data_IF_835653582373
#
_entry.id   IF_835653582373
#
_cell.length_a   1.000
_cell.length_b   1.000
_cell.length_c   1.000
_cell.angle_alpha   90.00
_cell.angle_beta   90.00
_cell.angle_gamma   90.00
#
_symmetry.space_group_name_H-M   'P 1'
#
loop_
_entity.id
_entity.type
_entity.pdbx_description
1 polymer ?
#
# COMPACT_ATOMS: atom_id res chain seq x y z
N UNK A 1 -18.83 -20.80 13.23
CA UNK A 1 -17.33 -20.76 13.57
C UNK A 1 -16.61 -19.57 13.20
N UNK A 2 -16.10 -19.86 11.80
CA UNK A 2 -15.09 -18.51 11.46
C UNK A 2 -15.63 -17.11 11.36
N UNK A 3 -16.63 -16.91 10.92
CA UNK A 3 -17.39 -15.38 10.78
C UNK A 3 -17.57 -15.14 12.47
N UNK A 4 -17.40 -16.02 13.30
CA UNK A 4 -17.58 -14.98 14.79
C UNK A 4 -15.76 -14.33 14.71
N UNK A 5 -15.31 -15.10 14.71
CA UNK A 5 -13.51 -14.88 14.82
C UNK A 5 -13.03 -13.81 13.62
N UNK A 6 -13.46 -13.63 12.65
CA UNK A 6 -13.39 -12.45 11.53
C UNK A 6 -14.06 -11.47 12.11
N UNK A 7 -14.89 -11.51 13.43
CA UNK A 7 -16.04 -10.10 13.14
C UNK A 7 -14.94 -9.67 14.48
N UNK A 8 -14.51 -10.66 15.36
CA UNK A 8 -13.57 -10.39 16.47
C UNK A 8 -12.10 -8.94 16.00
N UNK A 9 -11.51 -10.02 15.28
CA UNK A 9 -10.46 -9.47 14.57
C UNK A 9 -10.77 -8.23 14.06
N UNK A 10 -11.74 -7.82 13.20
CA UNK A 10 -11.81 -6.67 12.69
C UNK A 10 -12.47 -5.30 13.66
N UNK A 11 -13.00 -6.07 14.68
CA UNK A 11 -13.28 -5.06 15.86
C UNK A 11 -12.06 -4.75 16.94
N UNK A 12 -11.36 -5.57 16.63
CA UNK A 12 -9.77 -5.65 17.46
C UNK A 12 -9.04 -4.50 16.51
N UNK A 13 -8.97 -4.96 15.30
CA UNK A 13 -8.41 -4.03 14.57
C UNK A 13 -8.49 -2.66 14.48
N UNK A 14 -9.60 -2.41 14.04
CA UNK A 14 -10.75 -1.07 14.35
C UNK A 14 -10.38 -0.40 15.40
N UNK A 15 -10.77 -1.06 16.72
CA UNK A 15 -10.17 -0.21 18.01
C UNK A 15 -9.17 0.44 18.23
N UNK A 16 -7.63 -0.12 17.40
CA UNK A 16 -6.75 0.46 17.36
C UNK A 16 -6.65 1.68 16.32
N UNK A 17 -7.34 1.67 15.60
CA UNK A 17 -7.01 3.14 14.32
C UNK A 17 -7.77 3.41 15.07
N UNK A 18 -7.04 5.11 15.42
CA UNK A 18 -7.17 6.02 16.06
C UNK A 18 -7.68 7.34 14.62
N UNK A 19 -9.08 7.67 14.66
CA UNK A 19 -9.70 8.37 13.25
C UNK A 19 -9.57 10.15 14.31
N UNK A 20 -9.71 10.02 15.41
CA UNK A 20 -9.63 11.66 15.97
C UNK A 20 -8.51 12.13 15.34
N UNK A 21 -7.22 11.67 14.90
CA UNK A 21 -6.04 12.22 14.45
C UNK A 21 -6.12 13.61 13.69
N UNK A 22 -5.55 14.80 14.63
CA UNK A 22 -5.29 16.23 13.85
C UNK A 22 -4.53 16.41 12.69
N UNK A 23 -3.52 15.24 12.25
CA UNK A 23 -2.81 15.22 10.79
C UNK A 23 -3.00 13.90 10.35
N UNK A 24 -2.62 14.34 9.22
CA UNK A 24 -2.87 13.14 7.80
C UNK A 24 -1.79 13.55 6.99
N UNK A 25 -0.99 12.31 7.52
CA UNK A 25 0.79 12.18 6.11
C UNK A 25 0.12 11.62 5.03
N UNK A 26 0.99 12.46 4.11
CA UNK A 26 0.42 11.34 2.45
C UNK A 26 2.03 11.25 2.49
N UNK A 27 1.98 9.69 2.40
CA UNK A 27 3.18 9.06 1.99
C UNK A 27 3.51 8.37 0.55
N UNK A 28 4.14 8.09 0.09
CA UNK A 28 3.76 6.94 -1.22
C UNK A 28 5.31 5.75 -1.50
N UNK A 29 4.64 4.74 -1.96
CA UNK A 29 5.60 3.68 -2.04
C UNK A 29 5.63 2.94 -2.98
N UNK A 30 6.80 2.11 -3.04
CA UNK A 30 6.53 1.17 -4.88
C UNK A 30 5.98 0.13 -4.26
N UNK A 31 4.88 -0.12 -5.28
CA UNK A 31 4.08 -1.25 -5.35
C UNK A 31 4.32 -2.05 -6.18
N UNK A 32 5.65 -3.04 -6.52
CA UNK A 32 6.33 -3.90 -7.91
C UNK A 32 4.96 -4.99 -7.76
N UNK A 33 5.11 -4.95 -9.20
CA UNK A 33 4.38 -6.20 -9.70
C UNK A 33 4.90 -7.67 -9.47
N UNK A 34 5.92 -7.56 -10.03
CA UNK A 34 7.10 -8.45 -10.09
C UNK A 34 8.42 -8.48 -10.11
N UNK A 35 9.63 -9.46 -9.88
CA UNK A 35 10.78 -8.96 -9.71
C UNK A 35 11.72 -8.56 -10.78
N UNK A 36 12.87 -8.03 -10.72
CA UNK A 36 12.81 -7.21 -11.88
C UNK A 36 13.48 -8.10 -13.10
N UNK A 37 13.78 -9.31 -12.87
CA UNK A 37 14.19 -10.50 -14.01
C UNK A 37 13.07 -10.81 -14.82
N UNK A 38 11.45 -10.34 -14.41
CA UNK A 38 10.20 -10.71 -14.92
C UNK A 38 9.67 -9.27 -15.91
N UNK A 39 10.30 -7.96 -15.48
CA UNK A 39 9.46 -7.05 -16.08
C UNK A 39 9.12 -7.42 -17.17
N UNK A 40 9.91 -7.58 -18.21
CA UNK A 40 9.59 -7.53 -19.56
C UNK A 40 8.30 -8.29 -19.98
N UNK A 41 8.19 -9.44 -19.18
CA UNK A 41 7.30 -10.85 -19.26
C UNK A 41 5.97 -10.31 -18.83
N UNK A 42 5.66 -9.02 -17.87
CA UNK A 42 4.73 -8.99 -17.10
C UNK A 42 3.88 -7.96 -18.27
N UNK A 43 2.52 -8.51 -18.38
CA UNK A 43 1.50 -7.98 -19.39
C UNK A 43 0.61 -7.88 -18.84
N UNK A 44 0.00 -8.13 -17.77
CA UNK A 44 -1.20 -7.97 -17.21
C UNK A 44 -2.09 -6.82 -17.14
N UNK A 45 -1.04 -5.78 -16.57
CA UNK A 45 -0.93 -4.33 -16.28
C UNK A 45 -0.36 -3.72 -17.25
N UNK A 46 -0.04 -4.14 -18.61
CA UNK A 46 0.35 -3.11 -19.55
C UNK A 46 -0.48 -1.97 -19.78
N UNK A 47 0.41 -0.92 -20.14
CA UNK A 47 -0.37 0.44 -20.65
C UNK A 47 -0.93 1.13 -19.24
N UNK A 48 -0.58 0.89 -17.95
CA UNK A 48 -1.09 1.00 -16.42
C UNK A 48 0.09 0.79 -15.69
N UNK A 49 1.03 0.32 -15.68
CA UNK A 49 2.09 -0.06 -14.80
C UNK A 49 3.05 0.39 -15.73
N UNK A 50 3.92 1.05 -14.79
CA UNK A 50 5.49 1.78 -15.44
C UNK A 50 7.09 1.35 -14.94
N UNK A 51 7.88 1.45 -15.02
CA UNK A 51 8.99 1.65 -14.70
C UNK A 51 9.34 2.58 -13.47
N UNK A 52 9.41 2.68 -12.45
CA UNK A 52 9.70 3.86 -11.33
C UNK A 52 10.37 3.50 -10.58
N UNK A 53 11.32 4.66 -10.01
CA UNK A 53 12.57 4.60 -9.32
C UNK A 53 12.06 4.83 -7.56
N UNK A 54 12.55 4.12 -6.73
CA UNK A 54 12.23 4.80 -5.73
C UNK A 54 13.53 5.26 -4.62
N UNK A 55 13.99 6.49 -4.56
CA UNK A 55 15.42 6.97 -3.56
C UNK A 55 15.46 6.30 -2.68
N UNK A 56 14.67 6.29 -2.00
CA UNK A 56 14.82 6.03 -0.62
C UNK A 56 15.74 4.59 -0.65
N UNK A 57 15.00 3.65 -0.91
CA UNK A 57 15.57 2.45 -1.17
C UNK A 57 16.31 2.06 -2.32
N UNK A 58 16.69 3.18 -3.31
CA UNK A 58 17.70 2.74 -4.11
C UNK A 58 17.51 1.71 -5.09
N UNK A 59 15.97 1.19 -5.70
CA UNK A 59 16.20 0.37 -6.69
C UNK A 59 15.02 0.89 -7.32
N UNK A 60 15.17 0.27 -9.07
CA UNK A 60 13.81 0.49 -10.18
C UNK A 60 12.82 -0.95 -9.67
N UNK A 61 11.36 -0.40 -10.02
CA UNK A 61 10.01 -1.38 -9.75
C UNK A 61 9.36 -1.14 -10.99
N UNK A 62 9.25 -2.42 -11.14
CA UNK A 62 7.84 -2.14 -12.27
C UNK A 62 6.56 -2.51 -11.87
N UNK A 63 5.74 -1.75 -11.75
CA UNK A 63 4.58 -1.57 -11.22
C UNK A 63 3.81 0.17 -11.12
N UNK A 64 3.52 0.09 -9.86
CA UNK A 64 2.50 1.72 -9.57
C UNK A 64 3.32 2.03 -8.43
N UNK A 65 3.15 3.44 -8.31
CA UNK A 65 3.47 4.06 -7.36
C UNK A 65 1.96 4.57 -6.58
N UNK A 66 1.93 4.22 -5.16
CA UNK A 66 0.85 4.39 -4.37
C UNK A 66 0.94 5.40 -3.66
N UNK A 67 0.00 6.54 -3.37
CA UNK A 67 -0.02 7.37 -2.75
C UNK A 67 -1.09 7.12 -2.10
N UNK A 68 -0.70 7.01 -0.76
CA UNK A 68 -1.83 7.14 0.83
C UNK A 68 -1.36 8.21 1.38
N UNK A 69 -2.49 8.53 1.89
CA UNK A 69 -3.04 9.13 3.93
C UNK A 69 -3.07 8.18 4.66
N UNK A 70 -2.10 8.80 5.65
CA UNK A 70 -1.61 7.49 6.62
C UNK A 70 -1.61 8.28 7.67
N UNK A 71 -2.16 7.81 8.96
CA UNK A 71 -2.87 7.92 10.71
C UNK A 71 -0.85 7.88 11.14
N UNK A 72 -1.15 9.03 12.44
CA UNK A 72 0.74 8.83 12.77
C UNK A 72 0.81 7.39 13.50
N UNK A 73 0.06 7.14 13.48
CA UNK A 73 0.48 5.45 14.14
C UNK A 73 0.83 4.34 12.93
N UNK A 74 0.52 5.00 11.38
CA UNK A 74 0.73 4.29 10.74
C UNK A 74 -0.32 3.30 9.88
N UNK A 75 -1.80 3.85 9.56
CA UNK A 75 -2.53 2.81 9.56
C UNK A 75 -2.87 3.82 8.10
N UNK A 76 -3.73 2.96 6.72
CA UNK A 76 -3.88 3.52 6.08
C UNK A 76 -5.27 4.05 6.43
N UNK A 77 -5.78 5.55 6.14
CA UNK A 77 -6.56 6.22 5.93
C UNK A 77 -7.48 5.91 4.69
N UNK A 78 -6.88 6.19 3.26
CA UNK A 78 -7.18 6.74 2.57
C UNK A 78 -6.25 6.48 1.30
N UNK A 79 -6.12 6.31 0.15
CA UNK A 79 -5.39 6.46 -1.62
C UNK A 79 -6.30 7.34 -2.51
N UNK A 80 -5.02 7.66 -2.72
CA UNK A 80 -5.02 8.15 -4.71
C UNK A 80 -4.42 7.73 -5.36
#
# INVERSE_FOLDING_TARGET
MLLGITAQIVNDLNSRVDLSDQYMIIDSLPIPLCQPIRNRRAKVFEGTANIGYNSTKKFYYYGFKGHFAVSQDGYVLGYV
#
